data_IF_843958782511
#
_entry.id   IF_843958782511
#
_cell.length_a   1.000
_cell.length_b   1.000
_cell.length_c   1.000
_cell.angle_alpha   90.00
_cell.angle_beta   90.00
_cell.angle_gamma   90.00
#
_symmetry.space_group_name_H-M   'P 1'
#
loop_
_entity.id
_entity.type
_entity.pdbx_description
1 polymer ?
#
# COMPACT_ATOMS: atom_id res chain seq x y z
N UNK A 1 0.29 19.09 -19.61
CA UNK A 1 -0.15 20.30 -18.35
C UNK A 1 -1.42 18.68 -17.84
N UNK A 2 -1.83 18.61 -16.60
CA UNK A 2 -2.16 18.29 -16.27
C UNK A 2 -4.13 19.00 -16.25
N UNK A 3 -5.43 18.29 -16.63
CA UNK A 3 -6.62 19.09 -16.85
C UNK A 3 -6.38 19.39 -15.28
N UNK A 4 -6.58 20.59 -15.43
CA UNK A 4 -6.56 21.32 -14.04
C UNK A 4 -8.38 20.89 -13.42
N UNK A 5 -9.32 20.35 -13.94
CA UNK A 5 -10.46 20.44 -13.65
C UNK A 5 -10.26 19.02 -12.45
N UNK A 6 -9.84 18.54 -12.93
CA UNK A 6 -9.62 16.49 -12.07
C UNK A 6 -8.77 17.35 -11.03
N UNK A 7 -8.16 18.01 -9.93
CA UNK A 7 -6.86 18.28 -9.79
C UNK A 7 -7.50 18.50 -8.39
N UNK A 8 -7.76 18.19 -7.00
CA UNK A 8 -8.66 18.54 -5.65
C UNK A 8 -6.75 18.95 -5.15
N UNK A 9 -7.42 19.90 -3.91
CA UNK A 9 -6.41 20.02 -2.97
C UNK A 9 -6.71 20.32 -1.60
N UNK A 10 -6.18 19.26 -0.40
CA UNK A 10 -6.56 18.84 0.65
C UNK A 10 -5.83 18.62 1.72
N UNK A 11 -5.97 19.28 3.15
CA UNK A 11 -4.86 19.30 3.93
C UNK A 11 -4.89 18.49 4.86
N UNK A 12 -3.78 17.42 4.53
CA UNK A 12 -3.85 16.05 5.12
C UNK A 12 -3.34 16.44 7.05
N UNK A 13 -3.16 15.21 7.18
CA UNK A 13 -3.95 15.31 9.11
C UNK A 13 -2.29 15.91 9.94
N UNK A 14 -1.15 15.66 8.74
CA UNK A 14 -0.11 16.69 9.53
C UNK A 14 -0.06 17.82 9.30
N UNK A 15 -0.84 18.68 8.72
CA UNK A 15 -0.97 20.25 8.15
C UNK A 15 -0.61 20.60 7.08
N UNK A 16 -0.01 19.41 6.36
CA UNK A 16 0.51 20.10 4.74
C UNK A 16 -0.40 19.41 3.53
N UNK A 17 -0.48 20.35 2.52
CA UNK A 17 -0.75 20.41 1.40
C UNK A 17 -0.85 19.38 0.59
N UNK A 18 -1.62 18.40 0.44
CA UNK A 18 -1.30 17.24 -0.71
C UNK A 18 -2.32 17.43 -1.85
N UNK A 19 -2.05 17.50 -3.07
CA UNK A 19 -2.63 17.80 -4.62
C UNK A 19 -2.88 16.17 -4.46
N UNK A 20 -4.29 15.72 -5.47
CA UNK A 20 -4.57 14.76 -5.35
C UNK A 20 -5.35 14.84 -6.76
N UNK A 21 -4.61 14.24 -7.85
CA UNK A 21 -5.17 14.39 -9.23
C UNK A 21 -6.25 13.31 -9.79
N UNK A 22 -7.25 12.99 -10.24
CA UNK A 22 -8.27 12.06 -10.97
C UNK A 22 -7.43 12.11 -12.15
N UNK A 23 -7.66 10.26 -12.44
CA UNK A 23 -7.23 10.00 -13.79
C UNK A 23 -8.99 9.12 -14.02
N UNK A 24 -9.65 8.83 -15.16
CA UNK A 24 -11.14 8.15 -15.27
C UNK A 24 -9.98 6.04 -15.55
N UNK A 25 -8.74 6.30 -16.71
CA UNK A 25 -8.21 5.13 -16.51
C UNK A 25 -7.34 5.55 -17.12
N UNK A 26 -5.73 4.78 -16.30
CA UNK A 26 -4.66 4.65 -17.13
C UNK A 26 -3.75 3.10 -17.25
N UNK A 27 -2.76 3.59 -18.00
CA UNK A 27 -2.08 1.90 -17.64
C UNK A 27 -1.59 1.81 -16.01
N UNK A 28 -0.63 2.86 -15.44
CA UNK A 28 -0.28 2.27 -14.29
C UNK A 28 -0.31 3.78 -13.55
N UNK A 29 -1.16 3.85 -12.68
CA UNK A 29 -0.87 4.97 -11.52
C UNK A 29 0.31 5.33 -10.91
N UNK A 30 1.20 4.31 -10.62
CA UNK A 30 2.85 4.46 -10.16
C UNK A 30 3.98 4.73 -11.30
N UNK A 31 3.74 4.09 -12.85
CA UNK A 31 4.49 4.80 -13.80
C UNK A 31 4.25 6.23 -13.93
N UNK A 32 2.75 6.68 -13.75
CA UNK A 32 2.49 7.90 -14.28
C UNK A 32 3.13 8.90 -13.31
N UNK A 33 3.26 8.62 -11.96
CA UNK A 33 3.83 9.05 -10.47
C UNK A 33 5.16 9.16 -10.99
N UNK A 34 5.61 8.50 -11.36
CA UNK A 34 7.58 8.22 -11.45
C UNK A 34 7.67 9.32 -12.58
N UNK A 35 7.00 9.50 -13.90
CA UNK A 35 6.39 10.29 -14.77
C UNK A 35 7.07 11.53 -14.32
N UNK A 36 5.59 11.86 -13.91
CA UNK A 36 5.45 13.20 -12.97
C UNK A 36 6.53 13.82 -11.76
N UNK A 37 7.17 12.59 -11.27
CA UNK A 37 8.68 13.10 -9.97
C UNK A 37 9.44 12.91 -11.34
N UNK A 38 10.29 12.37 -12.26
CA UNK A 38 10.94 12.72 -12.88
C UNK A 38 10.87 14.20 -13.55
N UNK A 39 9.56 14.73 -13.87
CA UNK A 39 9.24 15.77 -14.19
C UNK A 39 9.04 17.01 -13.60
N UNK A 40 9.61 16.66 -12.14
CA UNK A 40 9.57 17.83 -11.46
C UNK A 40 8.37 18.24 -10.46
N UNK A 41 7.29 17.39 -10.69
CA UNK A 41 6.38 17.55 -9.81
C UNK A 41 6.41 17.78 -8.46
N UNK A 42 5.65 18.20 -7.01
CA UNK A 42 6.07 18.52 -6.09
C UNK A 42 5.90 17.55 -5.55
N UNK A 43 7.11 17.36 -4.23
CA UNK A 43 6.24 16.64 -2.90
C UNK A 43 4.51 17.03 -2.88
N UNK A 44 4.17 15.63 -2.38
CA UNK A 44 2.42 15.05 -1.64
C UNK A 44 1.89 14.97 -3.28
N UNK A 45 2.40 15.05 -4.40
CA UNK A 45 1.60 15.10 -5.50
C UNK A 45 1.00 13.83 -5.61
N UNK A 46 0.45 13.73 -5.45
CA UNK A 46 -0.90 12.22 -5.17
C UNK A 46 -1.80 12.35 -7.15
N UNK A 47 -1.58 10.96 -7.47
CA UNK A 47 -2.24 10.68 -8.86
C UNK A 47 -3.04 9.38 -8.65
N UNK A 48 -4.33 9.07 -8.65
CA UNK A 48 -5.41 7.61 -8.61
C UNK A 48 -6.25 7.75 -9.84
N UNK A 49 -6.42 6.44 -9.77
CA UNK A 49 -7.60 5.77 -10.62
C UNK A 49 -8.05 4.90 -10.11
N UNK A 50 -9.34 4.55 -10.72
CA UNK A 50 -10.29 3.65 -10.40
C UNK A 50 -10.11 2.12 -11.35
N UNK A 51 -9.72 2.25 -12.92
CA UNK A 51 -9.47 1.34 -13.95
C UNK A 51 -8.03 1.55 -14.02
N UNK A 52 -7.21 0.45 -13.83
CA UNK A 52 -5.69 0.32 -14.30
C UNK A 52 -5.98 -0.37 -15.29
N UNK A 53 -5.12 -0.38 -16.53
CA UNK A 53 -5.05 -1.06 -17.34
C UNK A 53 -4.10 -2.29 -18.14
N UNK A 54 -2.89 -1.90 -17.18
CA UNK A 54 -1.39 -2.32 -17.03
C UNK A 54 -1.34 -3.08 -15.79
N UNK A 55 -1.27 -4.42 -15.64
CA UNK A 55 -0.62 -5.50 -14.68
C UNK A 55 0.48 -5.01 -14.04
N UNK A 56 0.93 -4.06 -14.49
CA UNK A 56 2.63 -3.53 -13.05
C UNK A 56 2.35 -3.38 -11.87
N UNK A 57 3.34 -3.85 -11.19
CA UNK A 57 3.62 -3.96 -9.87
C UNK A 57 2.62 -5.07 -9.00
N UNK A 58 1.27 -5.21 -9.17
CA UNK A 58 0.26 -5.62 -8.59
C UNK A 58 0.13 -6.82 -9.26
N UNK A 59 0.49 -7.52 -10.37
CA UNK A 59 0.11 -8.72 -11.39
C UNK A 59 -0.05 -9.60 -11.48
N UNK A 60 -0.56 -10.16 -10.22
CA UNK A 60 -1.22 -11.51 -9.59
C UNK A 60 -3.01 -10.97 -8.85
N UNK A 61 -2.75 -9.93 -8.72
CA UNK A 61 -3.72 -9.35 -7.62
C UNK A 61 -5.20 -8.80 -8.50
N UNK A 62 -4.77 -8.55 -9.52
CA UNK A 62 -6.08 -8.02 -10.42
C UNK A 62 -5.91 -8.76 -11.79
N UNK A 63 -6.88 -9.68 -12.10
CA UNK A 63 -6.86 -10.61 -13.71
C UNK A 63 -7.61 -9.41 -14.91
N UNK A 64 -7.28 -9.28 -15.99
CA UNK A 64 -7.53 -8.82 -16.91
C UNK A 64 -8.99 -8.95 -17.01
N UNK A 65 -9.66 -10.05 -16.72
CA UNK A 65 -10.73 -10.51 -16.88
C UNK A 65 -11.94 -9.65 -15.99
N UNK A 66 -11.27 -9.32 -14.72
CA UNK A 66 -11.72 -8.54 -13.75
C UNK A 66 -12.03 -6.59 -14.01
N UNK A 67 -13.23 -6.46 -15.32
CA UNK A 67 -13.38 -5.28 -14.81
C UNK A 67 -13.93 -4.43 -13.60
N UNK A 68 -13.19 -4.99 -11.71
CA UNK A 68 -13.93 -4.42 -10.96
C UNK A 68 -12.93 -3.14 -11.02
N UNK A 69 -13.69 -2.15 -10.26
CA UNK A 69 -13.23 -0.98 -9.66
C UNK A 69 -12.55 -1.61 -8.40
N UNK A 70 -11.39 -0.64 -8.82
CA UNK A 70 -10.15 -0.90 -7.40
C UNK A 70 -9.74 0.95 -7.52
N UNK A 71 -9.27 0.82 -5.84
CA UNK A 71 -8.44 1.75 -5.97
C UNK A 71 -6.89 2.10 -6.24
N UNK A 72 -6.28 2.70 -7.46
CA UNK A 72 -4.61 2.54 -7.63
C UNK A 72 -4.40 4.19 -7.29
N UNK A 73 -3.71 4.03 -6.38
CA UNK A 73 -3.26 5.46 -5.94
C UNK A 73 -1.81 5.65 -5.80
N UNK A 74 -0.98 6.34 -6.10
CA UNK A 74 0.46 6.88 -6.23
C UNK A 74 0.74 8.30 -5.93
N UNK A 75 1.66 8.16 -4.84
CA UNK A 75 2.01 9.70 -3.80
C UNK A 75 3.39 9.70 -4.59
N UNK A 76 3.74 10.94 -4.69
CA UNK A 76 5.06 11.60 -5.01
C UNK A 76 5.85 12.43 -3.70
N UNK A 77 6.79 11.44 -2.90
CA UNK A 77 7.68 12.07 -1.89
C UNK A 77 9.23 12.61 -2.40
N UNK A 78 9.11 13.71 -1.49
CA UNK A 78 10.87 14.56 -1.71
C UNK A 78 11.02 14.18 -0.56
N UNK A 79 11.65 13.34 0.25
CA UNK A 79 11.87 13.01 1.66
C UNK A 79 12.98 13.48 1.90
N UNK A 80 13.19 14.08 3.09
CA UNK A 80 14.68 14.71 3.62
C UNK A 80 15.03 13.36 4.49
N UNK A 81 15.51 12.26 3.76
CA UNK A 81 15.24 11.35 5.16
C UNK A 81 16.77 10.40 4.31
N UNK A 82 17.30 9.55 5.33
CA UNK A 82 19.14 8.83 4.85
C UNK A 82 17.61 7.57 4.46
N UNK A 83 18.49 6.90 3.23
CA UNK A 83 18.20 5.51 3.09
C UNK A 83 18.11 4.28 3.78
N UNK A 84 18.87 4.42 4.98
CA UNK A 84 18.42 3.48 6.39
C UNK A 84 17.41 3.81 6.79
N UNK A 85 16.49 4.81 6.86
CA UNK A 85 15.15 5.08 7.12
C UNK A 85 14.22 4.92 6.08
N UNK A 86 14.26 4.81 5.01
CA UNK A 86 13.38 4.70 3.96
C UNK A 86 12.56 2.94 4.03
N UNK A 87 13.64 2.12 4.41
CA UNK A 87 13.08 0.66 4.56
C UNK A 87 12.03 0.49 5.66
N UNK A 88 11.61 1.22 6.68
CA UNK A 88 9.83 1.17 7.04
C UNK A 88 9.08 1.67 6.23
N UNK A 89 8.96 2.55 4.88
CA UNK A 89 7.82 3.22 4.76
C UNK A 89 6.99 2.07 4.19
N UNK A 90 7.83 1.32 3.59
CA UNK A 90 6.61 0.00 2.89
C UNK A 90 5.59 -0.58 3.77
N UNK A 91 6.12 -1.15 4.63
CA UNK A 91 5.65 -1.50 5.91
C UNK A 91 4.52 -0.70 6.66
N UNK A 92 4.77 0.27 6.67
CA UNK A 92 4.40 1.88 7.19
C UNK A 92 3.03 2.04 6.06
N UNK A 93 3.06 2.08 5.20
CA UNK A 93 2.32 2.58 3.98
C UNK A 93 1.14 1.00 3.86
N UNK A 94 2.09 -0.26 4.34
CA UNK A 94 0.43 -1.17 4.56
C UNK A 94 -0.20 -0.73 6.36
N UNK A 95 0.24 -0.54 7.04
CA UNK A 95 -0.33 -0.07 8.12
C UNK A 95 -1.25 0.72 7.99
N UNK A 96 -0.95 2.11 6.89
CA UNK A 96 -1.71 3.44 6.92
C UNK A 96 -2.91 2.84 6.14
N UNK A 97 -2.64 1.86 4.51
CA UNK A 97 -3.50 0.93 4.21
C UNK A 97 -5.00 0.19 4.71
N UNK A 98 -4.40 -0.41 5.92
CA UNK A 98 -5.19 -1.26 6.61
C UNK A 98 -5.87 -0.74 7.49
N UNK A 99 -5.70 0.41 8.17
CA UNK A 99 -6.41 1.40 8.75
C UNK A 99 -7.34 2.38 8.18
N UNK A 100 -6.94 2.90 6.78
CA UNK A 100 -7.81 3.44 6.61
C UNK A 100 -9.19 2.53 5.75
N UNK A 101 -8.96 1.39 5.23
CA UNK A 101 -9.76 0.00 4.79
C UNK A 101 -10.87 0.34 6.31
N UNK A 102 -10.53 -0.13 7.36
CA UNK A 102 -11.12 -0.57 8.74
C UNK A 102 -11.92 0.67 8.93
N UNK A 103 -11.53 1.90 8.43
CA UNK A 103 -12.85 3.03 9.02
C UNK A 103 -13.88 2.34 8.14
N UNK A 104 -14.06 1.97 6.91
CA UNK A 104 -15.18 1.55 6.41
C UNK A 104 -15.75 0.38 5.98
N UNK A 105 -14.93 -0.82 6.50
CA UNK A 105 -15.81 -2.19 6.91
C UNK A 105 -15.98 -2.47 8.34
N UNK A 106 -16.43 -3.68 8.35
CA UNK A 106 -16.51 -4.49 9.88
C UNK A 106 -16.07 -5.68 9.41
N UNK A 107 -15.11 -5.72 8.26
CA UNK A 107 -14.74 -7.66 8.30
C UNK A 107 -12.61 -6.87 8.47
N UNK A 108 -12.27 -7.79 9.03
CA UNK A 108 -10.85 -8.01 9.35
C UNK A 108 -10.15 -7.98 8.34
N UNK A 109 -9.19 -6.69 9.05
CA UNK A 109 -8.25 -6.19 7.78
C UNK A 109 -6.93 -6.81 8.83
N UNK A 110 -6.39 -7.52 7.68
CA UNK A 110 -4.73 -7.72 7.79
C UNK A 110 -3.70 -7.74 6.84
N UNK A 111 -2.52 -7.59 7.42
CA UNK A 111 -1.38 -7.67 6.86
C UNK A 111 -0.43 -8.63 6.68
N UNK A 112 -0.35 -9.11 5.54
CA UNK A 112 0.60 -10.21 5.21
C UNK A 112 2.33 -9.67 5.23
N UNK A 113 2.82 -10.51 4.66
CA UNK A 113 4.64 -10.11 4.70
C UNK A 113 4.96 -8.49 3.74
N UNK A 114 5.39 -7.89 4.46
CA UNK A 114 5.46 -6.81 4.15
C UNK A 114 4.66 -6.02 3.31
N UNK A 115 4.15 -5.80 2.68
CA UNK A 115 2.79 -4.99 1.71
C UNK A 115 1.43 -5.81 1.34
N UNK A 116 1.56 -6.56 1.53
CA UNK A 116 0.22 -7.42 1.29
C UNK A 116 -1.25 -7.33 2.46
N UNK A 117 -2.08 -6.97 1.79
CA UNK A 117 -3.60 -6.12 2.34
C UNK A 117 -5.00 -7.76 2.24
N UNK A 118 -5.14 -8.40 3.27
CA UNK A 118 -6.13 -8.95 3.50
C UNK A 118 -7.41 -8.91 4.37
N UNK A 119 -8.74 -9.14 3.63
CA UNK A 119 -9.65 -8.75 3.84
C UNK A 119 -10.59 -10.03 4.70
N UNK A 120 -10.66 -10.69 5.31
CA UNK A 120 -11.34 -11.80 5.97
C UNK A 120 -10.41 -13.47 5.36
N UNK A 121 -9.16 -12.74 4.98
CA UNK A 121 -8.14 -14.37 5.26
C UNK A 121 -7.77 -14.11 3.34
N UNK A 122 -8.72 -12.97 2.74
CA UNK A 122 -8.16 -13.12 0.99
C UNK A 122 -7.47 -11.66 0.63
N UNK A 123 -6.68 -12.34 -0.45
CA UNK A 123 -5.60 -11.21 -0.80
C UNK A 123 -6.32 -9.91 -1.47
N UNK A 124 -6.44 -8.55 -0.97
CA UNK A 124 -7.38 -8.25 -1.28
C UNK A 124 -6.69 -6.86 -2.00
N UNK A 125 -5.24 -6.35 -2.01
CA UNK A 125 -4.36 -5.34 -2.13
C UNK A 125 -3.51 -5.78 -1.53
N UNK A 126 -2.38 -4.29 -2.03
CA UNK A 126 -0.41 -4.25 -1.68
C UNK A 126 -0.61 -2.44 -1.62
N UNK A 127 0.99 -2.70 -1.07
CA UNK A 127 1.47 -1.28 -1.49
C UNK A 127 2.74 -1.41 -1.76
N UNK A 128 3.32 -0.62 -2.55
CA UNK A 128 4.87 -0.41 -2.87
C UNK A 128 5.48 0.77 -2.77
N UNK A 129 6.63 0.54 -2.93
CA UNK A 129 7.70 1.96 -2.32
C UNK A 129 8.91 1.96 -3.61
N UNK A 130 9.26 2.40 -4.56
CA UNK A 130 10.26 2.84 -5.35
C UNK A 130 10.80 4.16 -5.23
N UNK A 131 12.14 4.47 -5.58
CA UNK A 131 12.78 5.38 -5.43
C UNK A 131 13.84 5.67 -6.38
N UNK A 132 13.90 6.69 -6.14
CA UNK A 132 15.86 7.09 -7.14
C UNK A 132 16.62 7.97 -6.31
N UNK A 133 17.83 7.76 -6.05
CA UNK A 133 18.54 8.59 -5.28
C UNK A 133 18.88 9.73 -6.15
N UNK A 134 19.71 10.55 -5.45
CA UNK A 134 20.44 11.36 -6.34
C UNK A 134 21.63 11.26 -6.04
N UNK A 135 23.02 11.91 -6.38
CA UNK A 135 24.08 11.44 -6.83
C UNK A 135 25.25 11.77 -5.19
N UNK A 136 23.71 12.64 -4.04
CA UNK A 136 24.84 12.41 -3.18
C UNK A 136 23.96 11.88 -2.05
N UNK A 137 23.69 10.37 -2.40
CA UNK A 137 23.04 9.18 -1.59
C UNK A 137 21.69 9.72 -0.49
N UNK A 138 21.07 10.87 -1.24
CA UNK A 138 19.45 11.48 -0.55
C UNK A 138 18.71 10.98 -1.51
N UNK A 139 17.64 10.92 -1.55
CA UNK A 139 16.26 10.68 -2.27
C UNK A 139 16.05 11.77 -2.89
N UNK A 140 15.84 11.96 -4.32
CA UNK A 140 15.11 12.81 -5.34
C UNK A 140 13.99 12.85 -4.99
N UNK A 141 13.46 11.28 -5.18
CA UNK A 141 11.97 11.43 -4.83
C UNK A 141 11.52 9.96 -4.38
N UNK A 142 10.70 9.55 -3.90
CA UNK A 142 9.95 8.40 -3.43
C UNK A 142 8.55 8.33 -3.94
N UNK A 143 8.12 7.41 -4.67
CA UNK A 143 6.72 6.86 -4.73
C UNK A 143 6.13 5.97 -4.21
N UNK A 144 5.45 6.18 -3.56
CA UNK A 144 4.55 5.27 -2.53
C UNK A 144 3.25 5.15 -3.23
N UNK A 145 3.08 3.59 -3.53
CA UNK A 145 1.92 3.22 -4.43
C UNK A 145 0.74 2.27 -3.20
N UNK A 146 -0.32 2.59 -3.45
CA UNK A 146 -1.38 2.20 -3.12
C UNK A 146 -2.47 1.43 -4.13
N UNK A 147 -2.64 -0.54 -4.12
CA UNK A 147 -3.48 -0.91 -4.68
C UNK A 147 -4.33 -1.99 -4.09
N UNK A 148 -5.91 -1.58 -4.43
CA UNK A 148 -6.72 -2.28 -3.32
C UNK A 148 -8.01 -2.61 -4.37
N UNK A 149 -8.63 -3.70 -4.74
CA UNK A 149 -10.07 -3.83 -4.81
C UNK A 149 -10.98 -3.62 -4.27
N UNK A 150 -11.64 -3.33 -4.61
CA UNK A 150 -12.34 -2.35 -3.81
C UNK A 150 -13.95 -3.59 -3.96
N UNK A 151 -14.37 -4.27 -4.10
CA UNK A 151 -15.59 -4.97 -4.26
C UNK A 151 -16.33 -4.39 -2.86
N UNK A 152 -17.64 -4.11 -3.64
CA UNK A 152 -18.62 -3.53 -2.46
C UNK A 152 -19.10 -4.47 -1.91
N UNK A 153 -19.59 -5.92 -2.17
CA UNK A 153 -19.91 -6.86 -0.85
C UNK A 153 -19.04 -7.27 0.09
N UNK A 154 -17.45 -6.37 0.52
CA UNK A 154 -17.05 -6.78 0.96
C UNK A 154 -16.85 -5.48 2.20
N UNK A 155 -17.11 -4.71 1.66
CA UNK A 155 -16.90 -3.30 2.25
C UNK A 155 -18.27 -2.49 2.33
N UNK A 156 -19.76 -2.96 2.44
CA UNK A 156 -20.70 -2.55 2.30
C UNK A 156 -21.25 -3.17 3.80
N UNK A 157 -21.49 -2.28 4.71
CA UNK A 157 -22.60 -1.15 5.25
C UNK A 157 -22.27 0.13 5.16
N UNK A 158 -20.82 0.29 5.95
CA UNK A 158 -20.17 1.72 6.17
C UNK A 158 -20.21 2.25 5.23
N UNK A 159 -19.68 1.49 3.94
CA UNK A 159 -19.62 2.25 2.54
C UNK A 159 -20.71 3.00 1.98
N UNK A 160 -21.85 2.33 2.11
CA UNK A 160 -22.97 2.40 1.78
C UNK A 160 -23.58 3.53 2.18
N UNK A 161 -23.60 3.51 3.34
CA UNK A 161 -23.94 4.86 4.08
C UNK A 161 -23.14 6.18 4.49
N UNK A 162 -21.87 6.12 4.12
CA UNK A 162 -20.98 7.31 3.86
C UNK A 162 -20.87 7.66 2.55
N UNK A 163 -21.05 6.65 1.51
CA UNK A 163 -22.11 7.31 0.13
C UNK A 163 -23.08 7.98 -0.15
N UNK A 164 -24.70 7.31 1.18
CA UNK A 164 -25.45 8.13 0.83
C UNK A 164 -25.11 9.90 1.52
N UNK A 165 -24.48 9.73 2.45
CA UNK A 165 -24.09 11.04 3.05
C UNK A 165 -23.29 12.21 2.08
N UNK A 166 -22.39 11.57 1.77
CA UNK A 166 -21.57 12.54 0.92
C UNK A 166 -22.06 12.52 -0.69
N UNK A 167 -22.67 11.24 -1.08
CA UNK A 167 -23.65 12.09 -2.69
C UNK A 167 -24.62 12.99 -2.47
N UNK A 168 -25.33 13.00 -1.28
CA UNK A 168 -25.90 14.43 -1.05
C UNK A 168 -25.59 15.90 -1.44
N UNK A 169 -24.24 15.50 -1.42
CA UNK A 169 -23.08 17.21 -1.52
C UNK A 169 -22.57 16.78 -3.66
N UNK A 170 -23.28 15.46 -3.60
CA UNK A 170 -23.52 15.44 -5.49
C UNK A 170 -21.67 15.38 -6.38
N UNK A 171 -20.50 14.87 -5.64
CA UNK A 171 -19.47 15.19 -6.72
C UNK A 171 -18.51 14.24 -6.32
N UNK A 172 -18.41 13.70 -5.26
CA UNK A 172 -16.99 12.56 -5.12
C UNK A 172 -17.05 11.12 -4.59
N UNK A 173 -16.70 10.46 -5.94
CA UNK A 173 -16.39 9.05 -6.08
C UNK A 173 -16.45 8.39 -4.13
N UNK A 174 -16.54 7.00 -4.45
CA UNK A 174 -16.31 6.23 -3.08
C UNK A 174 -14.43 6.40 -2.74
N UNK A 175 -14.26 6.21 -4.21
CA UNK A 175 -12.71 6.03 -4.59
C UNK A 175 -12.19 7.55 -4.16
N UNK A 176 -12.88 8.08 -4.40
CA UNK A 176 -11.99 9.79 -3.57
C UNK A 176 -12.15 9.67 -2.57
N UNK A 177 -13.24 9.50 -1.69
CA UNK A 177 -12.82 9.55 -0.27
C UNK A 177 -12.04 8.66 0.56
N UNK A 178 -11.87 7.37 -0.20
CA UNK A 178 -10.91 6.18 0.39
C UNK A 178 -9.72 6.76 -0.58
N UNK A 179 -9.04 7.49 -1.42
CA UNK A 179 -7.78 7.87 -1.38
C UNK A 179 -7.20 8.62 -0.58
N UNK A 180 -8.10 10.19 -0.31
CA UNK A 180 -7.85 11.03 1.01
C UNK A 180 -7.72 10.27 2.03
N UNK A 181 -8.89 9.05 2.25
CA UNK A 181 -8.33 8.65 3.71
C UNK A 181 -7.36 7.68 3.51
N UNK A 182 -6.63 7.34 2.54
CA UNK A 182 -5.18 6.69 2.42
C UNK A 182 -4.18 7.49 2.60
N UNK A 183 -4.23 8.56 1.89
CA UNK A 183 -3.26 9.65 2.26
C UNK A 183 -3.04 10.41 3.76
N UNK A 184 -4.05 10.62 4.18
CA UNK A 184 -4.18 11.20 5.84
C UNK A 184 -3.71 9.95 6.65
N UNK A 185 -3.71 8.77 6.75
CA UNK A 185 -3.48 7.74 7.50
C UNK A 185 -2.00 7.96 7.02
N UNK A 186 -1.39 7.90 5.65
CA UNK A 186 0.03 7.46 5.69
C UNK A 186 0.84 8.77 6.31
N UNK A 187 0.33 9.91 5.55
CA UNK A 187 0.76 10.97 6.54
C UNK A 187 1.10 11.14 7.77
N UNK A 188 -0.27 10.82 8.69
CA UNK A 188 -0.31 10.76 9.79
C UNK A 188 0.97 10.17 10.44
N UNK A 189 1.41 8.80 9.74
CA UNK A 189 2.37 8.13 10.19
C UNK A 189 3.78 8.41 9.82
N UNK A 190 3.96 8.82 8.41
CA UNK A 190 5.02 9.29 7.82
C UNK A 190 5.43 10.53 8.61
N UNK A 191 4.95 11.48 8.96
CA UNK A 191 5.66 12.71 10.03
C UNK A 191 5.87 12.05 11.31
N UNK A 192 5.59 10.48 11.40
CA UNK A 192 6.97 10.01 12.92
C UNK A 192 7.49 8.95 12.15
N UNK A 193 8.25 9.08 10.59
CA UNK A 193 9.40 8.37 10.24
C UNK A 193 9.97 7.67 10.93
N UNK A 194 11.04 8.87 11.33
CA UNK A 194 12.23 9.21 12.81
C UNK A 194 12.40 8.10 13.65
N UNK A 195 10.78 7.58 14.18
CA UNK A 195 10.54 7.01 15.53
C UNK A 195 9.54 6.11 14.64
N UNK A 196 9.54 4.88 13.88
CA UNK A 196 8.22 4.09 13.80
C UNK A 196 7.90 3.27 14.29
N UNK A 197 8.58 3.11 15.74
CA UNK A 197 8.33 1.50 16.52
C UNK A 197 7.10 1.59 16.91
N UNK A 198 6.00 2.68 16.88
CA UNK A 198 4.62 2.45 17.45
C UNK A 198 4.34 1.82 16.39
N UNK A 199 4.43 2.35 15.13
CA UNK A 199 3.38 2.21 13.97
C UNK A 199 4.17 0.29 13.28
N UNK A 200 5.44 0.29 13.40
CA UNK A 200 5.85 -0.91 13.75
C UNK A 200 5.01 -1.71 14.47
N UNK A 201 4.66 -1.42 15.54
CA UNK A 201 3.67 -2.59 16.67
C UNK A 201 2.70 -2.76 16.01
N UNK A 202 1.25 -1.96 15.54
CA UNK A 202 0.60 -2.20 14.60
C UNK A 202 0.73 -3.15 13.25
N UNK A 203 1.68 -2.70 12.58
CA UNK A 203 1.86 -3.76 11.89
C UNK A 203 1.73 -5.36 12.20
N UNK A 204 2.65 -5.63 13.19
CA UNK A 204 2.55 -6.75 13.90
C UNK A 204 1.43 -7.08 14.44
N UNK A 205 0.27 -6.19 15.23
CA UNK A 205 -0.77 -6.99 15.62
C UNK A 205 -2.00 -7.08 14.22
N UNK A 206 -1.38 -6.70 13.12
CA UNK A 206 -2.00 -7.45 11.94
C UNK A 206 -1.85 -8.33 11.28
N UNK A 207 -0.67 -8.45 11.60
CA UNK A 207 0.09 -9.75 10.93
C UNK A 207 -0.40 -11.18 10.49
N UNK A 208 -0.73 -11.47 9.71
CA UNK A 208 -1.75 -12.44 9.47
C UNK A 208 -1.35 -13.85 8.59
N UNK A 209 -0.09 -13.78 8.48
CA UNK A 209 0.59 -15.28 8.28
C UNK A 209 1.11 -16.45 9.24
N UNK A 210 0.98 -15.66 10.63
CA UNK A 210 1.79 -16.43 11.97
C UNK A 210 0.87 -18.21 11.45
N UNK A 211 1.68 -19.39 11.41
CA UNK A 211 1.30 -20.66 11.13
C UNK A 211 0.82 -20.77 10.03
N UNK A 212 0.98 -20.20 9.56
CA UNK A 212 0.48 -20.34 7.47
C UNK A 212 1.87 -20.59 6.83
N UNK A 213 1.21 -22.01 6.02
CA UNK A 213 2.61 -22.07 4.49
C UNK A 213 2.55 -21.14 3.85
N UNK A 214 3.69 -20.99 3.74
CA UNK A 214 3.97 -20.44 2.38
C UNK A 214 5.23 -21.01 1.70
N UNK A 215 5.27 -20.38 0.54
CA UNK A 215 6.61 -20.55 -0.39
C UNK A 215 7.88 -19.57 -0.45
N UNK A 216 8.73 -20.03 -0.82
CA UNK A 216 10.36 -19.39 -0.47
C UNK A 216 11.65 -19.94 -1.36
N UNK A 217 12.24 -19.18 -2.13
CA UNK A 217 13.15 -19.61 -2.95
C UNK A 217 14.87 -19.64 -2.01
N UNK A 218 14.91 -20.66 -2.22
CA UNK A 218 16.05 -21.06 -1.69
C UNK A 218 16.95 -21.86 -2.52
N UNK A 219 18.21 -21.08 -2.83
CA UNK A 219 19.34 -21.95 -4.08
C UNK A 219 18.49 -21.99 -5.25
N UNK A 220 17.59 -20.82 -6.04
CA UNK A 220 16.81 -21.34 -7.21
C UNK A 220 15.63 -22.35 -7.11
N UNK A 221 15.24 -23.09 -5.73
CA UNK A 221 14.34 -23.50 -5.54
C UNK A 221 13.24 -23.62 -4.85
N UNK A 222 12.24 -23.34 -5.57
CA UNK A 222 10.93 -23.28 -4.34
C UNK A 222 10.92 -24.14 -3.55
N UNK A 223 10.85 -23.96 -2.44
CA UNK A 223 10.49 -24.84 -0.96
C UNK A 223 9.18 -24.29 -0.41
N UNK A 224 8.77 -25.15 0.61
CA UNK A 224 7.81 -24.69 0.85
C UNK A 224 7.94 -24.85 3.14
N UNK A 225 7.73 -23.61 3.69
CA UNK A 225 7.45 -23.70 5.19
C UNK A 225 6.44 -23.36 5.79
N UNK A 226 6.63 -23.45 7.24
CA UNK A 226 5.72 -22.69 8.18
C UNK A 226 6.05 -21.51 8.76
N UNK A 227 5.29 -20.24 8.64
CA UNK A 227 5.79 -19.23 9.33
C UNK A 227 5.81 -19.23 11.03
N UNK A 228 6.78 -19.18 11.50
CA UNK A 228 6.94 -19.01 12.65
C UNK A 228 6.35 -17.99 13.83
N UNK A 229 7.04 -16.71 13.26
CA UNK A 229 6.70 -15.24 13.66
C UNK A 229 7.63 -13.96 12.77
N UNK A 230 7.41 -12.99 13.30
CA UNK A 230 8.08 -12.17 12.61
C UNK A 230 8.60 -11.38 13.09
N UNK A 231 9.80 -11.25 13.05
CA UNK A 231 10.48 -9.75 14.17
C UNK A 231 9.82 -8.48 14.09
N UNK A 232 9.41 -8.04 15.15
CA UNK A 232 9.34 -6.76 15.64
C UNK A 232 10.33 -5.71 15.39
N UNK A 233 11.56 -6.08 15.10
CA UNK A 233 12.28 -4.43 14.85
C UNK A 233 12.86 -4.55 13.60
N UNK A 234 12.97 -5.67 12.66
CA UNK A 234 13.00 -5.29 10.89
C UNK A 234 12.29 -5.98 10.07
N UNK A 235 11.28 -6.11 10.92
CA UNK A 235 9.88 -7.57 10.19
C UNK A 235 10.64 -8.38 9.50
N UNK A 236 11.79 -9.46 9.63
CA UNK A 236 12.57 -10.38 8.76
C UNK A 236 11.34 -11.28 9.65
N UNK A 237 11.00 -12.44 8.41
CA UNK A 237 10.04 -13.60 8.63
C UNK A 237 11.12 -14.98 9.45
N UNK A 238 10.29 -15.13 10.38
CA UNK A 238 10.88 -16.62 10.77
C UNK A 238 10.01 -17.97 10.65
N UNK A 239 10.54 -18.35 9.54
CA UNK A 239 10.03 -19.36 8.46
C UNK A 239 10.40 -21.12 9.41
N UNK A 240 9.62 -21.86 9.81
CA UNK A 240 10.13 -23.38 10.29
C UNK A 240 10.23 -24.25 8.71
N UNK A 241 11.31 -24.82 8.19
CA UNK A 241 11.36 -25.67 6.91
C UNK A 241 10.78 -27.16 7.60
N UNK A 242 10.94 -27.83 6.26
CA UNK A 242 10.52 -29.34 6.61
C UNK A 242 10.88 -30.23 7.53
N UNK A 243 12.03 -29.92 7.52
CA UNK A 243 13.20 -30.91 8.43
C UNK A 243 13.72 -29.82 9.60
N UNK A 244 12.12 -29.15 10.22
CA UNK A 244 12.27 -28.17 11.32
C UNK A 244 13.20 -26.95 11.67
N UNK A 245 13.85 -26.82 10.60
CA UNK A 245 15.06 -25.84 11.41
C UNK A 245 14.22 -24.58 10.67
N UNK A 246 14.77 -23.40 12.07
CA UNK A 246 13.95 -22.40 12.06
C UNK A 246 14.99 -21.40 11.22
N UNK A 247 14.79 -20.51 10.16
CA UNK A 247 15.47 -19.68 9.55
C UNK A 247 14.96 -18.28 9.61
N UNK A 248 15.54 -17.38 9.29
CA UNK A 248 15.29 -15.82 8.98
C UNK A 248 14.84 -15.58 7.66
N UNK A 249 13.80 -15.29 7.02
CA UNK A 249 14.16 -14.52 5.79
C UNK A 249 13.46 -12.87 5.44
N UNK A 250 14.72 -12.27 5.05
CA UNK A 250 15.23 -11.11 5.03
C UNK A 250 13.88 -10.44 3.22
N UNK A 251 13.41 -8.73 3.66
CA UNK A 251 12.73 -8.71 2.71
C UNK A 251 13.56 -8.78 0.90
N UNK A 252 14.64 -9.03 1.21
CA UNK A 252 15.88 -9.34 -0.26
C UNK A 252 15.23 -10.59 -0.79
N UNK A 253 14.68 -11.46 0.22
CA UNK A 253 14.62 -13.73 -0.19
C UNK A 253 12.85 -13.33 -0.93
N UNK A 254 13.12 -14.14 -1.95
CA UNK A 254 11.66 -14.74 -2.97
C UNK A 254 11.32 -15.52 -1.70
N UNK A 255 9.90 -14.48 -1.40
CA UNK A 255 8.79 -15.25 -0.92
C UNK A 255 7.41 -15.21 -1.69
N UNK A 256 7.12 -16.33 -1.64
CA UNK A 256 5.38 -16.79 -2.26
C UNK A 256 4.41 -16.38 -1.53
N UNK A 257 3.65 -15.34 -1.26
CA UNK A 257 2.57 -15.49 -0.29
C UNK A 257 1.50 -15.73 -0.73
N UNK A 258 0.51 -17.01 -0.18
CA UNK A 258 -0.86 -17.16 -0.45
C UNK A 258 -2.00 -16.18 -0.73
N UNK A 259 -2.68 -16.52 -1.90
CA UNK A 259 -3.63 -15.62 -2.50
C UNK A 259 -4.81 -15.50 -1.14
N UNK A 260 -5.00 -17.09 -0.51
CA UNK A 260 -5.55 -17.04 0.84
C UNK A 260 -5.08 -17.59 1.75
N UNK A 261 -5.93 -17.36 2.78
CA UNK A 261 -5.09 -17.82 4.33
C UNK A 261 -6.19 -18.28 5.56
#
# INVERSE_FOLDING_TARGET
MPNEKNVVSFRAADGNTVKLEYIDSLPSAEALAREYARSGYPDRYAVFTERQTSLSALGEVISEKDSEKGLFLSCILRPSIFPSQAGCIGPLSAVALAAALEEHTMKNIGIGWLSDIYCDGIRIGTTSVEGKLDDFTSYEYLIVSFAVKLDPKKFTPRLTDMVKQVFEDGNQSISMIMAKTVLNRFFTIYKEIKAPQKHLNHYVDRFVLKDKKIKYIDEGKKKTARVVDINKENLTLVIETKDGRRISVSSRSAVIIPNKI
#
